data_IF_877415249514
#
_entry.id   IF_877415249514
#
_cell.length_a   1.000
_cell.length_b   1.000
_cell.length_c   1.000
_cell.angle_alpha   90.00
_cell.angle_beta   90.00
_cell.angle_gamma   90.00
#
_symmetry.space_group_name_H-M   'P 1'
#
loop_
_entity.id
_entity.type
_entity.pdbx_description
1 polymer ?
#
# COMPACT_ATOMS: atom_id res chain seq x y z
N UNK A 1 -38.49 -41.23 -4.34
CA UNK A 1 -37.53 -40.76 -5.48
C UNK A 1 -37.20 -39.47 -4.57
N UNK A 2 -36.30 -38.93 -4.20
CA UNK A 2 -35.32 -37.73 -3.81
C UNK A 2 -35.18 -36.99 -4.84
N UNK A 3 -35.65 -35.59 -5.33
CA UNK A 3 -35.41 -34.55 -6.10
C UNK A 3 -34.18 -33.88 -5.59
N UNK A 4 -33.28 -34.53 -5.94
CA UNK A 4 -31.47 -33.76 -5.40
C UNK A 4 -31.42 -32.38 -6.46
N UNK A 5 -31.89 -31.25 -5.59
CA UNK A 5 -31.29 -29.94 -6.07
C UNK A 5 -29.97 -30.03 -6.70
N UNK A 6 -29.72 -29.71 -7.95
CA UNK A 6 -28.45 -29.44 -8.05
C UNK A 6 -28.23 -28.09 -8.35
N UNK A 7 -27.10 -27.41 -6.78
CA UNK A 7 -26.67 -26.14 -6.91
C UNK A 7 -25.75 -26.16 -8.31
N UNK A 8 -25.77 -24.92 -9.30
CA UNK A 8 -24.45 -24.42 -10.31
C UNK A 8 -23.89 -23.42 -9.25
N UNK A 9 -22.74 -23.60 -9.28
CA UNK A 9 -22.25 -22.61 -8.76
C UNK A 9 -21.00 -22.06 -10.04
N UNK A 10 -21.35 -20.76 -10.45
CA UNK A 10 -20.64 -20.15 -11.11
C UNK A 10 -19.62 -19.40 -10.56
N UNK A 11 -18.31 -19.78 -10.92
CA UNK A 11 -17.20 -19.25 -10.23
C UNK A 11 -16.38 -18.22 -11.23
N UNK A 12 -16.27 -16.91 -11.23
CA UNK A 12 -15.68 -15.77 -11.98
C UNK A 12 -14.25 -16.29 -11.32
N UNK A 13 -13.39 -15.78 -12.63
CA UNK A 13 -11.99 -15.97 -12.74
C UNK A 13 -11.29 -14.24 -11.99
N UNK A 14 -11.09 -14.12 -10.44
CA UNK A 14 -10.52 -13.25 -10.43
C UNK A 14 -9.09 -13.23 -10.59
N UNK A 15 -8.68 -12.04 -11.34
CA UNK A 15 -7.14 -11.81 -10.91
C UNK A 15 -6.33 -11.57 -9.88
N UNK A 16 -6.08 -12.58 -9.54
CA UNK A 16 -4.98 -12.64 -8.12
C UNK A 16 -3.92 -11.41 -8.58
N UNK A 17 -3.46 -9.88 -7.96
CA UNK A 17 -2.57 -9.58 -8.36
C UNK A 17 -1.85 -10.14 -7.27
N UNK A 18 -0.59 -9.82 -6.91
CA UNK A 18 -0.18 -10.68 -5.60
C UNK A 18 -0.62 -9.02 -4.67
N UNK A 19 -0.84 -10.09 -3.57
CA UNK A 19 -1.01 -8.72 -2.66
C UNK A 19 0.52 -8.27 -2.22
N UNK A 20 0.43 -6.69 -1.60
CA UNK A 20 1.87 -6.16 -0.84
C UNK A 20 2.46 -8.01 0.39
N UNK A 21 3.57 -7.39 0.74
CA UNK A 21 4.14 -8.01 1.67
C UNK A 21 3.27 -8.09 3.33
N UNK A 22 3.08 -8.29 3.74
CA UNK A 22 2.91 -8.11 5.35
C UNK A 22 3.49 -7.11 5.72
N UNK A 23 3.29 -5.92 6.55
CA UNK A 23 3.22 -5.03 7.54
C UNK A 23 4.77 -5.60 7.94
N UNK A 24 6.18 -4.97 8.25
CA UNK A 24 6.98 -4.62 9.30
C UNK A 24 6.00 -4.42 10.71
N UNK A 25 6.30 -5.09 11.81
CA UNK A 25 6.06 -4.75 13.03
C UNK A 25 6.65 -3.55 13.57
N UNK A 26 6.10 -2.61 14.71
CA UNK A 26 6.35 -0.70 15.09
C UNK A 26 7.63 -1.15 15.81
N UNK A 27 8.22 -0.39 15.38
CA UNK A 27 9.84 -0.34 15.94
C UNK A 27 10.39 1.02 16.14
N UNK A 28 9.81 2.33 15.42
CA UNK A 28 9.60 3.77 16.05
C UNK A 28 10.27 3.89 17.49
N UNK A 29 11.17 4.90 17.26
CA UNK A 29 11.29 5.52 18.88
C UNK A 29 10.50 6.67 19.41
N UNK A 30 10.50 6.90 20.56
CA UNK A 30 9.46 8.19 21.43
C UNK A 30 9.30 9.17 20.74
N UNK A 31 10.80 9.70 20.27
CA UNK A 31 10.49 10.95 19.43
C UNK A 31 10.09 11.08 18.09
N UNK A 32 10.73 9.58 17.35
CA UNK A 32 9.94 9.35 15.78
C UNK A 32 8.25 9.05 16.27
N UNK A 33 7.86 8.60 16.95
CA UNK A 33 6.40 9.00 17.50
C UNK A 33 5.68 10.10 17.47
N UNK A 34 6.42 10.68 18.50
CA UNK A 34 5.99 12.16 18.80
C UNK A 34 5.98 12.77 17.78
N UNK A 35 7.15 13.00 16.75
CA UNK A 35 6.71 13.96 15.51
C UNK A 35 6.32 13.39 14.43
N UNK A 36 5.20 11.67 14.16
CA UNK A 36 5.06 11.37 13.09
C UNK A 36 3.60 12.59 12.77
N UNK A 37 3.71 12.94 11.50
CA UNK A 37 2.84 13.47 11.05
C UNK A 37 1.06 12.43 11.02
N UNK A 38 0.35 13.04 11.03
CA UNK A 38 -1.51 12.64 10.60
C UNK A 38 -1.31 12.92 9.03
N UNK A 39 -1.46 11.30 8.37
CA UNK A 39 -1.94 11.55 6.86
C UNK A 39 -3.11 11.91 6.57
N UNK A 40 -3.36 12.58 5.54
CA UNK A 40 -4.87 12.83 5.11
C UNK A 40 -4.83 12.13 3.84
N UNK A 41 -5.06 11.02 3.78
CA UNK A 41 -5.14 10.32 2.55
C UNK A 41 -6.49 10.89 1.86
N UNK A 42 -6.05 11.34 0.36
CA UNK A 42 -6.49 12.56 -0.50
C UNK A 42 -8.00 11.05 -1.21
N UNK A 43 -8.81 11.42 -1.83
CA UNK A 43 -9.77 10.35 -1.76
C UNK A 43 -9.88 9.24 -3.46
N UNK A 44 -8.82 9.70 -4.24
CA UNK A 44 -8.04 8.85 -5.40
C UNK A 44 -7.04 8.27 -5.88
N UNK A 45 -6.40 8.65 -4.80
CA UNK A 45 -4.96 7.96 -4.83
C UNK A 45 -4.69 6.30 -4.25
N UNK A 46 -3.51 5.77 -4.49
CA UNK A 46 -3.64 4.26 -3.29
C UNK A 46 -3.58 4.96 -1.80
N UNK A 47 -3.72 4.11 -0.77
CA UNK A 47 -3.19 3.74 0.18
C UNK A 47 -2.04 3.56 0.09
N UNK A 48 -0.92 4.18 1.45
CA UNK A 48 0.32 3.35 1.19
C UNK A 48 0.30 1.75 2.00
N UNK A 49 1.56 0.97 1.13
CA UNK A 49 1.38 -0.27 1.77
C UNK A 49 2.92 -0.64 2.03
N UNK A 50 3.35 -1.67 2.85
CA UNK A 50 4.64 -1.96 2.88
C UNK A 50 5.58 -2.42 1.98
N UNK A 51 6.33 -1.32 1.66
CA UNK A 51 7.57 -1.62 0.86
C UNK A 51 8.29 -2.70 0.59
N UNK A 52 8.50 -3.69 1.79
CA UNK A 52 9.18 -4.65 2.13
C UNK A 52 8.36 -5.17 3.42
N UNK A 53 8.63 -7.02 2.95
CA UNK A 53 8.14 -7.45 4.32
C UNK A 53 9.45 -8.22 5.16
N UNK A 54 9.07 -8.59 6.25
CA UNK A 54 10.09 -9.26 7.52
C UNK A 54 10.96 -10.13 6.77
N UNK A 55 10.70 -11.10 5.72
CA UNK A 55 11.39 -11.77 5.01
C UNK A 55 12.60 -11.16 3.93
N UNK A 56 12.17 -10.30 3.66
CA UNK A 56 12.85 -9.57 2.98
C UNK A 56 12.25 -9.50 1.61
N UNK A 57 10.77 -9.85 1.36
CA UNK A 57 10.10 -9.92 -0.16
C UNK A 57 9.38 -8.54 -0.27
N UNK A 58 10.00 -7.90 -1.30
CA UNK A 58 9.92 -6.41 -1.75
C UNK A 58 8.81 -6.32 -2.53
N UNK A 59 7.77 -5.47 -2.12
CA UNK A 59 6.57 -5.22 -2.90
C UNK A 59 7.08 -4.90 -4.31
N UNK A 60 6.18 -5.96 -5.38
CA UNK A 60 5.68 -5.80 -6.37
C UNK A 60 5.14 -4.66 -7.20
N UNK A 61 4.24 -3.40 -6.37
CA UNK A 61 3.54 -2.64 -7.09
C UNK A 61 2.63 -2.71 -8.01
N UNK A 62 1.72 -1.89 -8.25
CA UNK A 62 1.07 -2.05 -9.21
C UNK A 62 1.16 -1.30 -10.86
N UNK A 63 0.68 -1.67 -11.78
CA UNK A 63 0.79 -0.79 -13.18
C UNK A 63 -0.17 0.31 -13.04
N UNK A 64 0.42 1.38 -13.53
CA UNK A 64 -0.07 2.60 -13.45
C UNK A 64 -1.55 2.78 -14.64
N UNK A 65 -1.92 1.62 -14.60
CA UNK A 65 -2.96 1.66 -15.66
C UNK A 65 -4.87 1.33 -14.93
N UNK A 66 -5.79 1.87 -15.53
CA UNK A 66 -7.38 1.83 -15.33
C UNK A 66 -7.74 2.62 -13.79
N UNK A 67 -8.37 2.95 -13.10
CA UNK A 67 -8.61 3.50 -11.98
C UNK A 67 -7.75 4.14 -11.23
N UNK A 68 -7.49 5.21 -10.82
CA UNK A 68 -6.37 5.97 -10.11
C UNK A 68 -6.28 5.37 -8.96
N UNK A 69 -7.40 4.94 -7.73
CA UNK A 69 -7.25 4.06 -6.81
C UNK A 69 -7.75 2.23 -7.28
N UNK A 70 -7.39 1.72 -8.45
CA UNK A 70 -7.79 0.80 -8.82
C UNK A 70 -6.66 -0.71 -8.31
N UNK A 71 -7.26 -1.00 -7.20
CA UNK A 71 -7.35 -2.45 -6.47
C UNK A 71 -5.63 -2.27 -5.56
N UNK A 72 -5.73 -0.77 -5.25
CA UNK A 72 -4.88 -0.26 -4.11
C UNK A 72 -5.07 0.54 -2.92
N UNK A 73 -7.21 0.35 -3.10
CA UNK A 73 -7.80 1.81 -1.77
C UNK A 73 -8.87 1.02 -1.42
N UNK A 74 -9.10 -0.29 -0.97
CA UNK A 74 -10.54 -0.64 -0.19
C UNK A 74 -9.60 -1.04 1.29
N UNK A 75 -10.36 -1.55 2.20
CA UNK A 75 -10.09 -1.69 3.32
C UNK A 75 -8.79 -2.68 4.31
N UNK A 76 -8.56 -3.53 3.37
CA UNK A 76 -7.36 -4.56 3.25
C UNK A 76 -6.10 -3.90 3.46
N UNK A 77 -6.73 -2.69 2.30
CA UNK A 77 -4.72 -1.74 1.91
C UNK A 77 -4.80 -0.86 3.17
N UNK A 78 -5.82 -0.24 3.71
CA UNK A 78 -5.59 0.57 4.67
C UNK A 78 -5.31 -0.15 6.00
N UNK A 79 -5.56 -1.69 6.20
CA UNK A 79 -5.76 -2.56 7.07
C UNK A 79 -3.87 -2.86 7.46
N UNK A 80 -3.04 -2.69 6.19
CA UNK A 80 -2.27 -3.29 5.89
C UNK A 80 -0.59 -1.97 5.41
N UNK A 81 -0.02 -1.29 6.37
CA UNK A 81 0.51 -0.32 5.93
C UNK A 81 1.69 -0.06 6.47
N UNK A 82 2.75 0.60 6.00
CA UNK A 82 3.49 0.97 6.95
C UNK A 82 4.11 2.41 7.39
N UNK A 83 3.94 3.13 8.04
CA UNK A 83 5.15 4.65 7.69
C UNK A 83 6.65 3.79 8.43
N UNK A 84 7.51 4.65 7.65
CA UNK A 84 9.21 4.74 7.70
C UNK A 84 9.67 5.55 8.19
N UNK A 85 10.71 5.66 9.06
CA UNK A 85 11.07 6.87 9.73
C UNK A 85 12.84 6.23 9.78
N UNK A 86 13.36 7.70 9.74
CA UNK A 86 14.70 7.64 9.86
C UNK A 86 15.10 8.88 10.63
N UNK A 87 16.08 8.90 11.34
CA UNK A 87 16.06 10.08 12.21
C UNK A 87 18.27 10.31 12.03
N UNK A 88 18.23 11.19 11.93
CA UNK A 88 19.75 12.35 11.92
C UNK A 88 19.68 12.69 13.07
N UNK A 89 21.08 13.24 13.66
CA UNK A 89 21.24 14.47 14.29
C UNK A 89 22.57 15.22 13.78
N UNK A 90 22.63 16.09 14.10
CA UNK A 90 23.80 16.99 13.88
C UNK A 90 24.06 18.28 14.98
N UNK A 91 25.07 18.73 15.56
CA UNK A 91 24.58 19.35 16.67
C UNK A 91 23.44 19.00 17.40
N UNK A 92 23.22 20.32 18.07
CA UNK A 92 21.58 20.62 18.49
C UNK A 92 20.64 20.56 17.89
N UNK A 93 20.27 19.97 16.43
CA UNK A 93 19.20 19.70 15.29
C UNK A 93 19.39 17.73 15.32
N UNK A 94 17.61 17.37 15.48
CA UNK A 94 17.61 16.27 14.82
C UNK A 94 16.98 16.55 13.66
N UNK A 95 16.59 15.62 12.25
CA UNK A 95 16.13 15.48 11.52
C UNK A 95 15.17 14.00 11.61
N UNK A 96 14.11 14.35 11.43
CA UNK A 96 13.33 12.58 11.67
C UNK A 96 12.29 13.02 10.25
N UNK A 97 12.76 11.96 9.38
CA UNK A 97 12.41 11.87 7.72
C UNK A 97 11.26 10.79 7.87
N UNK A 98 10.16 11.21 7.40
CA UNK A 98 9.14 10.11 7.21
C UNK A 98 8.98 9.72 5.73
N UNK A 99 8.78 8.60 5.63
CA UNK A 99 7.88 7.73 4.38
C UNK A 99 6.95 7.18 4.15
N UNK A 100 6.14 7.04 2.76
CA UNK A 100 5.55 6.59 2.88
C UNK A 100 5.46 5.30 1.30
N UNK A 101 4.89 4.74 1.39
CA UNK A 101 5.42 3.35 -0.03
C UNK A 101 3.77 3.47 -0.69
N UNK A 102 3.57 3.80 -2.03
CA UNK A 102 2.49 3.30 -2.55
C UNK A 102 2.77 2.24 -3.85
N UNK A 103 1.69 1.55 -3.80
CA UNK A 103 2.45 0.59 -5.24
C UNK A 103 2.23 0.81 -6.37
N UNK A 104 1.55 2.49 -6.71
CA UNK A 104 1.75 3.12 -7.98
C UNK A 104 0.97 4.69 -7.65
N UNK A 105 1.72 5.19 -8.66
CA UNK A 105 1.49 6.83 -8.39
C UNK A 105 0.82 6.93 -9.98
N UNK A 106 -0.20 7.26 -10.36
CA UNK A 106 -1.04 7.78 -11.35
C UNK A 106 -1.75 9.15 -11.68
N UNK A 107 -1.50 10.24 -12.54
CA UNK A 107 -2.00 10.91 -13.18
C UNK A 107 -3.42 11.03 -13.76
N UNK A 108 -3.50 10.01 -14.28
CA UNK A 108 -4.63 10.21 -15.65
C UNK A 108 -5.15 8.69 -15.52
N UNK A 109 -6.71 8.84 -15.60
CA UNK A 109 -7.71 7.19 -15.33
C UNK A 109 -7.37 6.66 -16.40
N UNK A 110 -7.40 5.21 -16.93
CA UNK A 110 -6.75 4.01 -18.21
C UNK A 110 -5.77 4.51 -18.71
N UNK A 111 -4.79 5.12 -18.05
CA UNK A 111 -3.48 5.25 -18.93
C UNK A 111 -1.95 5.60 -17.81
N UNK A 112 -0.68 4.87 -18.35
CA UNK A 112 0.19 5.18 -17.51
C UNK A 112 1.26 6.62 -17.74
N UNK A 113 0.14 6.95 -18.79
CA UNK A 113 1.00 8.77 -19.37
C UNK A 113 1.42 9.42 -18.20
N UNK A 114 2.30 9.72 -17.60
CA UNK A 114 2.22 11.04 -16.18
C UNK A 114 2.28 10.19 -15.21
N UNK A 115 2.14 8.77 -14.69
CA UNK A 115 1.91 8.08 -13.88
C UNK A 115 3.50 7.04 -13.87
N UNK A 116 3.75 6.17 -12.83
CA UNK A 116 5.08 5.06 -12.68
C UNK A 116 4.27 3.81 -11.35
N UNK A 117 5.03 2.97 -11.91
CA UNK A 117 4.93 2.31 -10.59
C UNK A 117 5.97 2.02 -9.72
N UNK A 118 5.34 2.11 -8.18
CA UNK A 118 5.93 2.71 -7.29
C UNK A 118 6.00 4.24 -6.96
N UNK A 119 6.01 4.42 -5.80
CA UNK A 119 5.84 5.55 -5.14
C UNK A 119 6.19 5.66 -3.98
N UNK A 120 7.19 6.97 -3.65
CA UNK A 120 8.24 7.11 -2.46
C UNK A 120 7.51 8.71 -1.64
#
# INVERSE_FOLDING_TARGET
>A
APLGALALVLAFPATALAAPPPGLPANADSLELRYQPAYDYDTDGCYPTPAIGADGAVNGGLNPTGALNGNCRDASDLDNTNGYARARCDGDWCAYMYGLYFEKDQALPGTSLGGHRHDW
#
